data_IF_752134398062
#
_entry.id   IF_752134398062
#
_cell.length_a   1.000
_cell.length_b   1.000
_cell.length_c   1.000
_cell.angle_alpha   90.00
_cell.angle_beta   90.00
_cell.angle_gamma   90.00
#
_symmetry.space_group_name_H-M   'P 1'
#
loop_
_entity.id
_entity.type
_entity.pdbx_description
1 polymer ?
#
# COMPACT_ATOMS: atom_id res chain seq x y z
N UNK A 1 -2.13 8.43 29.90
CA UNK A 1 -3.50 8.65 29.56
C UNK A 1 -3.50 7.73 28.19
N UNK A 2 -4.52 6.99 28.13
CA UNK A 2 -4.13 6.60 26.70
C UNK A 2 -5.26 6.51 25.77
N UNK A 3 -4.77 7.15 24.34
CA UNK A 3 -4.76 7.73 22.84
C UNK A 3 -5.58 6.55 22.59
N UNK A 4 -7.07 6.08 22.24
CA UNK A 4 -7.32 5.54 21.07
C UNK A 4 -6.92 6.16 20.25
N UNK A 5 -6.58 5.52 19.42
CA UNK A 5 -6.08 6.04 17.66
C UNK A 5 -6.49 4.60 16.90
N UNK A 6 -7.18 4.83 16.04
CA UNK A 6 -7.08 4.53 14.93
C UNK A 6 -5.62 4.70 13.63
N UNK A 7 -5.49 2.94 12.91
CA UNK A 7 -4.65 3.28 11.95
C UNK A 7 -5.03 2.37 10.95
N UNK A 8 -4.82 2.52 10.10
CA UNK A 8 -5.39 2.46 8.88
C UNK A 8 -4.50 2.34 7.61
N UNK A 9 -3.85 1.28 6.91
CA UNK A 9 -3.12 1.11 6.21
C UNK A 9 -3.41 0.90 5.05
N UNK A 10 -2.85 1.31 3.85
CA UNK A 10 -3.47 1.09 2.58
C UNK A 10 -2.19 0.90 1.70
N UNK A 11 -2.34 -0.32 0.81
CA UNK A 11 -1.73 -1.07 0.12
C UNK A 11 -1.90 -0.37 -1.44
N UNK A 12 -0.87 -0.24 -1.73
CA UNK A 12 -1.14 0.71 -3.39
C UNK A 12 -0.23 -0.32 -4.10
N UNK A 13 -0.95 -1.31 -4.90
CA UNK A 13 -0.07 -1.55 -6.17
C UNK A 13 -0.83 -1.31 -7.57
N UNK A 14 0.33 -1.90 -8.42
CA UNK A 14 -0.17 -1.13 -9.98
C UNK A 14 -0.78 -2.39 -10.48
N UNK A 15 -1.47 -2.20 -11.49
CA UNK A 15 -2.62 -3.50 -11.97
C UNK A 15 -1.50 -3.99 -12.71
N UNK A 16 -1.97 -5.71 -12.97
CA UNK A 16 -0.81 -6.33 -13.32
C UNK A 16 -0.76 -6.11 -15.14
N UNK A 17 -1.42 -5.92 -15.95
CA UNK A 17 -1.50 -5.03 -16.76
C UNK A 17 -0.64 -3.77 -17.45
N UNK A 18 -0.50 -3.19 -16.38
CA UNK A 18 0.44 -1.70 -16.68
C UNK A 18 1.73 -2.28 -16.56
N UNK A 19 2.68 -1.19 -17.23
CA UNK A 19 4.52 -1.54 -17.38
C UNK A 19 4.57 -0.87 -15.93
N UNK A 20 5.39 -1.93 -15.08
CA UNK A 20 6.07 -1.47 -14.17
C UNK A 20 7.57 -0.80 -14.16
N UNK A 21 7.90 -0.04 -14.54
CA UNK A 21 9.38 0.10 -14.61
C UNK A 21 10.00 0.25 -13.65
N UNK A 22 10.06 0.36 -12.38
CA UNK A 22 10.70 0.21 -11.00
C UNK A 22 10.56 -1.72 -10.98
N UNK A 23 9.79 -2.08 -10.88
CA UNK A 23 9.39 -3.27 -10.89
C UNK A 23 10.80 -4.49 -11.98
N UNK A 24 10.44 -4.27 -13.15
CA UNK A 24 11.66 -4.37 -14.02
C UNK A 24 12.67 -4.05 -13.44
N UNK A 25 12.88 -2.72 -13.05
CA UNK A 25 14.57 -2.91 -12.76
C UNK A 25 15.38 -3.66 -11.71
N UNK A 26 14.42 -3.96 -10.65
CA UNK A 26 14.25 -4.92 -9.48
C UNK A 26 14.40 -5.99 -9.84
N UNK A 27 13.57 -6.88 -10.81
CA UNK A 27 13.88 -7.96 -11.49
C UNK A 27 15.07 -8.19 -12.07
N UNK A 28 15.66 -7.00 -12.91
CA UNK A 28 16.48 -7.14 -13.23
C UNK A 28 17.98 -7.02 -12.69
N UNK A 29 18.11 -6.15 -12.16
CA UNK A 29 18.79 -6.72 -10.72
C UNK A 29 19.07 -7.46 -9.96
N UNK A 30 17.62 -8.75 -9.53
CA UNK A 30 17.72 -9.91 -8.77
C UNK A 30 18.57 -10.37 -9.58
N UNK A 31 18.45 -10.84 -10.90
CA UNK A 31 18.72 -11.97 -12.10
C UNK A 31 20.48 -11.33 -12.04
N UNK A 32 20.59 -10.21 -11.93
CA UNK A 32 22.33 -9.75 -11.99
C UNK A 32 23.32 -10.64 -10.99
N UNK A 33 22.45 -10.19 -9.42
CA UNK A 33 22.74 -10.86 -8.42
C UNK A 33 22.94 -12.40 -8.59
N UNK A 34 22.66 -13.24 -9.45
CA UNK A 34 22.26 -14.73 -9.05
C UNK A 34 20.60 -15.36 -8.96
N UNK A 35 20.02 -14.76 -8.42
CA UNK A 35 18.58 -14.86 -8.36
C UNK A 35 17.17 -14.75 -9.88
N UNK A 36 18.11 -16.26 -10.99
CA UNK A 36 17.48 -15.98 -12.12
C UNK A 36 16.14 -16.23 -12.43
N UNK A 37 15.54 -17.26 -11.63
CA UNK A 37 14.15 -17.52 -11.12
C UNK A 37 13.33 -16.71 -10.55
N UNK A 38 13.68 -15.35 -10.64
CA UNK A 38 12.73 -14.38 -10.41
C UNK A 38 11.51 -13.86 -11.51
N UNK A 39 10.70 -14.37 -11.49
CA UNK A 39 9.62 -13.88 -13.15
C UNK A 39 9.22 -12.47 -12.94
N UNK A 40 8.56 -12.17 -12.29
CA UNK A 40 8.52 -10.57 -11.89
C UNK A 40 8.45 -9.93 -10.22
N UNK A 41 8.27 -8.85 -10.83
CA UNK A 41 8.37 -8.08 -9.44
C UNK A 41 7.74 -6.85 -9.93
N UNK A 42 6.55 -6.59 -8.80
CA UNK A 42 5.92 -5.25 -8.79
C UNK A 42 6.11 -4.19 -7.83
N UNK A 43 6.56 -2.93 -7.66
CA UNK A 43 6.82 -1.95 -6.55
C UNK A 43 5.52 -1.54 -6.37
N UNK A 44 5.14 -1.15 -5.19
CA UNK A 44 4.10 -0.56 -4.64
C UNK A 44 4.56 0.27 -3.93
N UNK A 45 3.06 0.90 -3.24
CA UNK A 45 3.00 1.35 -2.07
C UNK A 45 2.42 1.41 -0.79
N UNK A 46 3.02 1.65 0.37
CA UNK A 46 2.50 1.15 1.76
C UNK A 46 2.33 2.41 2.20
N UNK A 47 1.25 3.08 2.68
CA UNK A 47 1.00 3.86 3.52
C UNK A 47 -0.06 3.80 4.69
N UNK A 48 0.73 4.08 6.24
CA UNK A 48 0.11 3.88 7.25
C UNK A 48 -0.74 5.43 7.88
N UNK A 49 -2.13 5.58 7.90
CA UNK A 49 -2.25 6.65 8.52
C UNK A 49 -2.93 6.64 9.88
N UNK A 50 -2.27 7.60 10.82
CA UNK A 50 -3.17 7.04 12.44
C UNK A 50 -4.32 8.41 12.19
N UNK A 51 -5.21 7.96 13.25
CA UNK A 51 -6.42 8.78 13.01
C UNK A 51 -6.88 9.39 14.48
N UNK A 52 -7.33 10.17 15.10
CA UNK A 52 -7.66 10.40 16.59
C UNK A 52 -8.88 9.75 16.31
N UNK A 53 -9.81 10.92 15.76
CA UNK A 53 -11.30 10.20 14.95
C UNK A 53 -11.33 10.01 13.66
N UNK A 54 -11.14 8.86 13.64
CA UNK A 54 -11.06 8.03 12.22
C UNK A 54 -12.31 8.81 11.22
N UNK A 55 -12.28 9.02 9.86
CA UNK A 55 -13.25 9.33 9.11
C UNK A 55 -13.87 7.90 8.90
N UNK A 56 -15.52 8.20 8.03
CA UNK A 56 -16.40 7.50 7.85
C UNK A 56 -15.66 6.63 6.73
N UNK A 57 -15.93 5.21 6.49
CA UNK A 57 -15.25 4.14 5.37
C UNK A 57 -15.77 4.52 4.06
N UNK A 58 -16.52 5.43 3.66
CA UNK A 58 -17.23 5.91 2.28
C UNK A 58 -15.59 7.25 2.41
N UNK A 59 -15.67 7.81 2.75
CA UNK A 59 -15.05 8.84 3.06
C UNK A 59 -13.46 8.58 2.83
N UNK A 60 -12.92 7.43 3.32
CA UNK A 60 -11.94 6.79 3.54
C UNK A 60 -11.41 6.10 2.45
N UNK A 61 -12.11 5.41 1.37
CA UNK A 61 -12.30 4.62 0.17
C UNK A 61 -12.00 6.27 -0.61
N UNK A 62 -12.99 7.15 -0.71
CA UNK A 62 -12.65 7.93 -1.51
C UNK A 62 -11.39 8.80 -1.80
N UNK A 63 -10.94 9.09 -0.63
CA UNK A 63 -9.26 9.14 -0.31
C UNK A 63 -8.40 8.41 -0.96
N UNK A 64 -8.91 7.23 -1.17
CA UNK A 64 -7.72 6.27 -1.06
C UNK A 64 -7.61 6.28 -2.79
N UNK A 65 -9.22 6.10 -3.49
CA UNK A 65 -9.07 6.27 -4.53
C UNK A 65 -8.92 7.42 -5.48
N UNK A 66 -8.97 8.46 -5.08
CA UNK A 66 -9.13 9.33 -5.39
C UNK A 66 -7.45 10.68 -5.47
N UNK A 67 -6.59 10.13 -4.15
CA UNK A 67 -5.82 11.32 -3.40
C UNK A 67 -4.47 9.79 -3.76
N UNK A 68 -4.78 8.82 -2.98
CA UNK A 68 -3.70 7.82 -2.77
C UNK A 68 -3.43 7.05 -3.74
N UNK A 69 -4.11 6.97 -4.26
CA UNK A 69 -3.88 6.09 -5.66
C UNK A 69 -4.08 6.80 -7.31
N UNK A 70 -3.73 5.90 -7.67
CA UNK A 70 -4.17 6.08 -9.70
C UNK A 70 -5.18 4.99 -9.75
N UNK A 71 -6.72 5.69 -10.18
CA UNK A 71 -7.20 4.25 -10.12
C UNK A 71 -7.40 3.47 -11.72
N UNK A 72 -6.56 4.64 -12.56
CA UNK A 72 -6.54 3.85 -14.13
C UNK A 72 -5.29 2.79 -14.06
N UNK A 73 -4.38 2.91 -12.96
CA UNK A 73 -3.00 2.26 -13.40
C UNK A 73 -2.86 1.63 -11.69
N UNK A 74 -3.48 1.70 -11.17
CA UNK A 74 -2.95 1.02 -9.60
C UNK A 74 -4.66 0.56 -9.24
N UNK A 75 -4.26 -0.57 -8.23
CA UNK A 75 -5.13 -0.89 -6.92
C UNK A 75 -4.64 -0.50 -5.98
N UNK A 76 -6.25 -0.45 -4.92
CA UNK A 76 -5.67 -0.58 -3.35
C UNK A 76 -6.24 -0.74 -2.49
N UNK A 77 -5.71 -1.37 -1.33
CA UNK A 77 -6.43 -2.28 -0.08
C UNK A 77 -6.63 -1.82 0.93
N UNK A 78 -7.30 -1.53 1.56
CA UNK A 78 -7.48 -1.12 3.05
C UNK A 78 -7.48 -1.97 4.25
N UNK A 79 -6.71 -1.61 5.01
CA UNK A 79 -6.65 -2.48 6.01
C UNK A 79 -7.12 -1.48 7.60
N UNK A 80 -8.22 -1.98 7.98
CA UNK A 80 -8.28 -1.37 9.35
C UNK A 80 -7.65 -1.79 10.44
N UNK A 81 -6.85 -0.99 11.53
CA UNK A 81 -6.22 -1.43 12.71
C UNK A 81 -6.60 -0.38 13.64
N UNK A 82 -7.08 -1.28 14.83
CA UNK A 82 -7.29 -0.57 16.09
C UNK A 82 -6.14 -0.91 16.76
N UNK A 83 -5.54 0.59 17.42
CA UNK A 83 -4.32 0.30 18.36
C UNK A 83 -5.13 0.83 19.76
N UNK A 84 -5.43 0.38 20.18
CA UNK A 84 -6.33 0.79 21.33
C UNK A 84 -4.93 -0.56 22.41
N UNK A 85 -4.10 -1.17 21.55
CA UNK A 85 -3.47 -1.87 22.58
C UNK A 85 -2.02 -1.00 22.72
N UNK A 86 -1.58 -1.46 24.12
CA UNK A 86 -0.34 -1.15 24.18
C UNK A 86 0.61 -2.09 23.26
N UNK A 87 0.84 -2.18 21.86
CA UNK A 87 1.67 -2.57 21.38
C UNK A 87 3.04 -2.34 21.36
N UNK A 88 4.29 -2.95 21.90
CA UNK A 88 5.05 -2.43 21.63
C UNK A 88 5.97 -1.94 20.48
#
# INVERSE_FOLDING_TARGET
MVCVLMKVRVIVMPKQSVLDPQGVAVRNALKDVGLETVESVRVGKFLELEFKTPPGEMKLEEICRDLLSNPVIEDYRIQYHSTAEPSG
#
